data_IF_215914298258
#
_entry.id   IF_215914298258
#
_cell.length_a   1.000
_cell.length_b   1.000
_cell.length_c   1.000
_cell.angle_alpha   90.00
_cell.angle_beta   90.00
_cell.angle_gamma   90.00
#
_symmetry.space_group_name_H-M   'P 1'
#
loop_
_entity.id
_entity.type
_entity.pdbx_description
1 polymer ?
#
# COMPACT_ATOMS: atom_id res chain seq x y z
N UNK A 1 3.93 12.91 -29.65
CA UNK A 1 5.11 11.11 -29.37
C UNK A 1 4.19 10.66 -28.00
N UNK A 2 3.26 10.06 -27.96
CA UNK A 2 2.49 9.34 -26.92
C UNK A 2 2.78 8.41 -26.96
N UNK A 3 3.60 7.32 -26.06
CA UNK A 3 3.47 5.99 -25.97
C UNK A 3 3.81 5.58 -24.14
N UNK A 4 2.23 5.88 -23.85
CA UNK A 4 2.83 5.62 -21.93
C UNK A 4 1.54 4.52 -21.73
N UNK A 5 0.65 3.76 -22.80
CA UNK A 5 -0.42 3.14 -22.27
C UNK A 5 0.39 1.48 -22.14
N UNK A 6 1.26 1.10 -22.62
CA UNK A 6 1.29 -0.18 -22.79
C UNK A 6 2.71 -0.81 -22.45
N UNK A 7 3.49 0.16 -21.83
CA UNK A 7 4.77 -0.18 -20.97
C UNK A 7 5.14 -0.46 -19.61
N UNK A 8 3.87 -0.29 -18.81
CA UNK A 8 3.70 0.27 -17.42
C UNK A 8 3.81 -0.93 -16.24
N UNK A 9 3.17 -1.87 -17.05
CA UNK A 9 2.44 -3.50 -16.61
C UNK A 9 3.49 -3.94 -15.58
N UNK A 10 5.01 -3.68 -15.89
CA UNK A 10 6.00 -4.20 -15.25
C UNK A 10 6.09 -3.37 -13.75
N UNK A 11 5.66 -2.16 -13.99
CA UNK A 11 5.54 -1.41 -12.87
C UNK A 11 4.37 -1.54 -11.89
N UNK A 12 3.49 -1.68 -12.40
CA UNK A 12 2.15 -1.95 -11.38
C UNK A 12 2.45 -2.69 -10.96
N UNK A 13 3.06 -4.18 -11.60
CA UNK A 13 3.13 -5.18 -10.66
C UNK A 13 4.40 -5.53 -9.32
N UNK A 14 5.24 -5.01 -9.63
CA UNK A 14 6.26 -3.91 -8.55
C UNK A 14 5.34 -3.18 -7.99
N UNK A 15 4.43 -2.46 -7.58
CA UNK A 15 3.97 -1.66 -6.86
C UNK A 15 2.87 -2.77 -6.39
N UNK A 16 2.47 -3.75 -6.91
CA UNK A 16 1.58 -4.38 -6.27
C UNK A 16 2.14 -5.33 -4.81
N UNK A 17 3.33 -5.76 -5.62
CA UNK A 17 4.18 -6.94 -4.79
C UNK A 17 4.25 -6.16 -3.41
N UNK A 18 4.79 -4.48 -3.55
CA UNK A 18 5.84 -4.01 -2.71
C UNK A 18 4.07 -3.85 -1.37
N UNK A 19 3.52 -3.41 -1.70
CA UNK A 19 1.90 -3.35 -1.23
C UNK A 19 1.54 -4.90 -0.23
N UNK A 20 1.43 -5.69 -1.64
CA UNK A 20 1.22 -7.05 -0.64
C UNK A 20 2.35 -7.59 0.74
N UNK A 21 3.69 -7.17 0.34
CA UNK A 21 4.74 -7.79 1.16
C UNK A 21 4.35 -6.51 2.62
N UNK A 22 4.10 -5.23 2.43
CA UNK A 22 3.21 -4.73 3.60
C UNK A 22 2.13 -4.99 4.23
N UNK A 23 1.63 -5.81 3.90
CA UNK A 23 0.01 -6.09 4.14
C UNK A 23 -1.02 -5.61 3.64
N UNK A 24 -1.22 -5.33 2.64
CA UNK A 24 -2.28 -4.54 2.12
C UNK A 24 -3.01 -5.36 1.07
N UNK A 25 -2.54 -6.98 0.86
CA UNK A 25 -2.55 -7.54 0.44
C UNK A 25 -4.47 -8.26 0.80
N UNK A 26 -4.20 -8.26 2.37
CA UNK A 26 -5.99 -8.73 2.91
C UNK A 26 -6.63 -7.70 3.70
N UNK A 27 -5.90 -6.42 3.02
CA UNK A 27 -6.80 -5.20 2.54
C UNK A 27 -8.12 -5.24 0.96
N UNK A 28 -7.37 -5.78 0.29
CA UNK A 28 -7.76 -6.29 -1.08
C UNK A 28 -8.98 -7.69 -1.06
N UNK A 29 -8.58 -8.85 0.49
CA UNK A 29 -9.55 -9.87 0.55
C UNK A 29 -10.69 -9.19 1.10
N UNK A 30 -10.73 -8.22 1.85
CA UNK A 30 -12.14 -7.59 2.84
C UNK A 30 -12.88 -7.09 1.46
N UNK A 31 -12.47 -6.46 0.31
CA UNK A 31 -12.89 -5.74 -0.40
C UNK A 31 -13.03 -6.65 -1.84
N UNK A 32 -13.63 -7.64 -1.39
CA UNK A 32 -13.93 -8.59 -2.91
C UNK A 32 -13.44 -8.69 -4.13
N UNK A 33 -11.78 -8.39 -4.18
CA UNK A 33 -11.42 -8.13 -5.26
C UNK A 33 -10.12 -9.11 -5.77
N UNK A 34 -9.93 -10.48 -4.85
CA UNK A 34 -9.03 -11.38 -4.74
C UNK A 34 -9.74 -12.47 -5.68
N UNK A 35 -11.37 -12.48 -6.46
CA UNK A 35 -11.33 -13.67 -7.48
C UNK A 35 -10.59 -13.46 -8.35
N UNK A 36 -9.87 -12.45 -9.10
CA UNK A 36 -8.62 -12.25 -10.09
C UNK A 36 -7.24 -12.85 -9.55
N UNK A 37 -6.96 -13.04 -8.17
CA UNK A 37 -5.51 -13.17 -8.05
C UNK A 37 -5.86 -15.13 -7.07
N UNK A 38 -5.37 -15.69 -7.75
CA UNK A 38 -4.96 -17.08 -7.28
C UNK A 38 -3.78 -17.31 -6.69
N UNK A 39 -3.99 -17.59 -5.52
CA UNK A 39 -2.34 -18.03 -4.20
C UNK A 39 -1.69 -17.31 -4.34
N UNK A 40 -1.45 -16.39 -2.93
CA UNK A 40 -0.92 -16.62 -1.65
C UNK A 40 -0.97 -15.83 -0.56
N UNK A 41 -1.48 -16.92 -0.01
CA UNK A 41 -2.28 -16.71 1.76
C UNK A 41 -1.00 -15.84 2.32
N UNK A 42 -0.08 -15.05 2.23
CA UNK A 42 0.64 -14.76 3.13
C UNK A 42 -0.31 -14.00 4.46
N UNK A 43 -0.18 -14.71 5.54
CA UNK A 43 -1.04 -14.20 6.75
C UNK A 43 0.14 -14.05 7.13
N UNK A 44 0.85 -12.55 6.83
CA UNK A 44 1.41 -11.31 7.13
C UNK A 44 0.73 -11.16 9.07
N UNK A 45 0.70 -11.21 9.66
CA UNK A 45 -0.73 -11.19 10.79
C UNK A 45 0.24 -9.06 10.84
N UNK A 46 -1.30 -8.33 10.09
CA UNK A 46 -1.02 -7.45 10.40
C UNK A 46 -1.84 -7.36 11.67
N UNK A 47 -0.81 -7.56 13.12
CA UNK A 47 -1.29 -7.92 14.20
C UNK A 47 -2.25 -6.11 14.38
N UNK A 48 -3.62 -6.63 14.54
CA UNK A 48 -4.56 -5.94 14.53
C UNK A 48 -4.35 -4.38 15.82
N UNK A 49 -3.27 -3.99 15.98
CA UNK A 49 -2.54 -3.20 16.90
C UNK A 49 -2.56 -1.92 16.08
N UNK A 50 -3.48 -1.01 16.26
CA UNK A 50 -3.27 0.60 15.59
C UNK A 50 -1.86 0.95 15.70
N UNK A 51 -0.58 0.46 16.28
CA UNK A 51 0.30 1.15 15.85
C UNK A 51 1.40 0.35 15.30
N UNK A 52 1.01 -0.70 14.13
CA UNK A 52 1.94 -1.34 13.30
C UNK A 52 1.27 -1.02 11.88
N UNK A 53 -0.16 -0.43 11.46
CA UNK A 53 -0.79 -0.19 10.14
C UNK A 53 0.32 1.32 9.80
N UNK A 54 0.07 2.07 10.83
CA UNK A 54 1.13 3.52 10.62
C UNK A 54 2.44 3.47 9.76
N UNK A 55 3.53 2.48 10.60
CA UNK A 55 4.47 1.73 9.99
C UNK A 55 4.54 0.65 9.45
N UNK A 56 3.91 -0.03 9.02
CA UNK A 56 3.92 -0.77 7.53
C UNK A 56 3.53 0.05 6.22
N UNK A 57 2.69 1.54 6.56
CA UNK A 57 2.30 2.13 5.54
C UNK A 57 3.53 2.94 4.99
N UNK A 58 4.39 3.34 6.27
CA UNK A 58 5.26 4.27 6.09
C UNK A 58 6.68 3.54 5.36
N UNK A 59 6.61 2.14 5.77
CA UNK A 59 7.86 1.83 5.02
C UNK A 59 7.74 0.64 3.56
N UNK A 60 6.55 0.72 3.35
CA UNK A 60 5.58 0.48 1.94
C UNK A 60 5.93 1.80 1.07
N UNK A 61 5.63 3.09 1.72
CA UNK A 61 5.64 3.91 0.62
C UNK A 61 7.17 4.66 0.51
N UNK A 62 8.13 4.35 1.55
CA UNK A 62 9.46 4.53 1.49
C UNK A 62 10.39 3.61 0.16
N UNK A 63 9.85 2.20 0.39
CA UNK A 63 10.43 1.27 -0.74
C UNK A 63 9.90 1.47 -2.29
N UNK A 64 8.23 2.06 -2.26
CA UNK A 64 8.28 2.49 -3.40
C UNK A 64 8.17 3.72 -3.93
N UNK A 65 9.60 4.08 -3.18
CA UNK A 65 10.37 5.31 -3.85
C UNK A 65 9.70 6.72 -3.59
N UNK A 66 10.41 7.62 -4.16
CA UNK A 66 10.05 9.20 -3.61
C UNK A 66 8.77 9.78 -4.02
N UNK A 67 8.40 9.18 -5.17
CA UNK A 67 6.87 9.86 -5.58
C UNK A 67 5.98 9.10 -4.42
N UNK A 68 5.75 8.29 -3.79
CA UNK A 68 4.83 7.57 -2.72
C UNK A 68 5.43 8.03 -1.41
N UNK A 69 6.46 8.24 -1.26
CA UNK A 69 6.56 9.21 0.28
C UNK A 69 6.18 10.65 0.08
N UNK A 70 6.17 11.24 -1.49
CA UNK A 70 5.53 12.66 -1.12
C UNK A 70 3.87 12.37 -0.96
N UNK A 71 3.34 11.21 -1.68
CA UNK A 71 2.19 10.67 -1.33
C UNK A 71 1.56 10.88 -0.07
N UNK A 72 2.37 10.12 0.90
CA UNK A 72 2.44 9.37 2.14
C UNK A 72 2.00 11.49 2.85
N UNK A 73 2.92 11.88 2.53
CA UNK A 73 2.95 13.30 3.45
C UNK A 73 1.64 14.37 2.70
N UNK A 74 1.16 14.45 1.33
CA UNK A 74 0.13 14.55 1.20
C UNK A 74 -1.33 14.30 1.96
N UNK A 75 -1.23 13.09 2.56
CA UNK A 75 -2.19 11.75 2.81
C UNK A 75 -1.79 12.36 4.05
N UNK A 76 -0.92 12.57 4.83
CA UNK A 76 -1.04 13.02 6.28
C UNK A 76 -1.27 14.47 6.65
N UNK A 77 -1.84 15.04 5.90
CA UNK A 77 -2.43 16.55 6.02
C UNK A 77 -3.99 16.07 5.67
N UNK A 78 -4.52 15.01 5.53
CA UNK A 78 -5.64 14.10 5.20
C UNK A 78 -6.85 13.80 6.33
N UNK A 79 -6.72 14.19 7.71
CA UNK A 79 -7.16 13.63 9.15
C UNK A 79 -8.68 13.41 8.62
N UNK A 80 -9.06 13.07 7.65
CA UNK A 80 -10.44 13.09 6.68
C UNK A 80 -10.38 11.42 6.65
N UNK A 81 -9.26 11.27 5.85
CA UNK A 81 -8.71 9.92 4.98
C UNK A 81 -8.25 9.02 6.12
N UNK A 82 -7.26 9.62 6.70
CA UNK A 82 -6.16 8.44 7.71
C UNK A 82 -6.57 8.50 9.16
N UNK A 83 -6.85 7.67 9.89
CA UNK A 83 -7.13 7.87 11.60
C UNK A 83 -5.57 8.16 12.13
N UNK A 84 -5.78 8.67 13.18
CA UNK A 84 -4.40 9.61 13.60
C UNK A 84 -3.30 8.87 13.96
N UNK A 85 -3.38 7.11 14.56
CA UNK A 85 -2.52 6.48 14.17
C UNK A 85 -1.75 6.32 13.22
N UNK A 86 -2.24 6.56 12.27
CA UNK A 86 -1.50 6.53 10.81
C UNK A 86 -0.48 7.37 10.65
N UNK A 87 -1.11 8.38 10.87
CA UNK A 87 -0.92 10.12 10.66
C UNK A 87 0.64 10.16 11.15
N UNK A 88 0.56 10.17 12.36
CA UNK A 88 1.56 9.77 13.04
C UNK A 88 2.69 9.32 12.73
N UNK A 89 2.71 7.95 11.72
CA UNK A 89 3.55 7.24 11.17
C UNK A 89 4.32 8.01 9.80
N UNK A 90 3.57 8.95 9.09
CA UNK A 90 3.37 9.48 7.98
C UNK A 90 4.26 10.86 7.59
#
# INVERSE_FOLDING_TARGET
MAQTATRNFGRLSEIAQVAVRHGFGYWFETHRLTDLFPRRGARIEVDGQPSQRGQHLREMLDELGPTFVKFGQLLSTRPDVLPPDIIAEL
#
